data_IF_886667854996
#
_entry.id   IF_886667854996
#
_cell.length_a   1.000
_cell.length_b   1.000
_cell.length_c   1.000
_cell.angle_alpha   90.00
_cell.angle_beta   90.00
_cell.angle_gamma   90.00
#
_symmetry.space_group_name_H-M   'P 1'
#
loop_
_entity.id
_entity.type
_entity.pdbx_description
1 polymer ?
#
# COMPACT_ATOMS: atom_id res chain seq x y z
N UNK A 1 -13.02 -11.98 -15.38
CA UNK A 1 -12.72 -12.66 -14.28
C UNK A 1 -12.72 -11.56 -12.62
N UNK A 2 -12.49 -10.03 -13.39
CA UNK A 2 -11.92 -9.29 -12.75
C UNK A 2 -13.16 -8.68 -11.58
N UNK A 3 -14.57 -8.67 -11.55
CA UNK A 3 -15.33 -8.14 -11.40
C UNK A 3 -15.50 -8.27 -10.01
N UNK A 4 -15.18 -9.55 -9.34
CA UNK A 4 -15.57 -9.91 -8.34
C UNK A 4 -14.57 -9.71 -7.14
N UNK A 5 -13.31 -8.99 -7.64
CA UNK A 5 -11.74 -8.62 -6.95
C UNK A 5 -11.99 -7.11 -6.97
N UNK A 6 -12.53 -6.67 -8.11
CA UNK A 6 -12.30 -4.92 -7.75
C UNK A 6 -13.63 -4.69 -6.90
N UNK A 7 -15.38 -5.62 -6.19
CA UNK A 7 -15.93 -5.12 -5.32
C UNK A 7 -15.42 -5.17 -4.06
N UNK A 8 -14.69 -6.22 -3.99
CA UNK A 8 -14.05 -6.56 -2.91
C UNK A 8 -13.21 -5.70 -2.24
N UNK A 9 -12.63 -4.77 -3.44
CA UNK A 9 -11.08 -3.55 -3.01
C UNK A 9 -12.50 -2.37 -2.48
N UNK A 10 -13.39 -2.36 -3.43
CA UNK A 10 -14.68 -1.16 -3.08
C UNK A 10 -14.92 -1.27 -1.64
N UNK A 11 -15.44 -2.45 -1.52
CA UNK A 11 -16.05 -2.89 -0.43
C UNK A 11 -15.26 -2.74 0.31
N UNK A 12 -13.73 -2.70 0.84
CA UNK A 12 -12.35 -2.65 1.43
C UNK A 12 -12.62 -0.85 1.64
N UNK A 13 -12.93 -0.45 0.81
CA UNK A 13 -12.60 1.21 0.63
C UNK A 13 -13.78 2.01 1.65
N UNK A 14 -14.73 1.11 1.78
CA UNK A 14 -16.15 2.13 2.29
C UNK A 14 -16.18 1.55 3.73
N UNK A 15 -15.43 0.67 3.75
CA UNK A 15 -15.12 0.72 6.02
C UNK A 15 -14.78 1.73 6.69
N UNK A 16 -15.38 1.98 7.65
CA UNK A 16 -15.01 3.45 8.41
C UNK A 16 -13.69 3.16 8.81
N UNK A 17 -13.53 1.64 9.61
CA UNK A 17 -12.16 1.22 10.04
C UNK A 17 -11.56 0.47 9.50
N UNK A 18 -11.12 0.53 7.85
CA UNK A 18 -10.88 -0.51 7.26
C UNK A 18 -9.31 -0.38 7.77
N UNK A 19 -8.88 -1.67 8.08
CA UNK A 19 -7.81 -2.09 8.34
C UNK A 19 -6.45 -2.15 6.48
N UNK A 20 -5.21 -2.13 7.20
CA UNK A 20 -4.79 -2.19 5.96
C UNK A 20 -4.81 -3.81 4.95
N UNK A 21 -5.22 -4.07 3.86
CA UNK A 21 -5.45 -4.83 2.73
C UNK A 21 -4.30 -5.36 2.49
N UNK A 22 -4.38 -7.11 2.72
CA UNK A 22 -3.36 -7.98 2.73
C UNK A 22 -3.34 -8.78 1.31
N UNK A 23 -3.10 -8.50 -0.04
CA UNK A 23 -3.41 -9.00 -1.29
C UNK A 23 -2.46 -9.98 -1.61
N UNK A 24 -2.95 -11.53 -1.73
CA UNK A 24 -1.75 -12.85 -1.50
C UNK A 24 -2.58 -13.62 -2.92
N UNK A 25 -1.41 -13.69 -3.21
CA UNK A 25 -1.63 -14.90 -4.63
C UNK A 25 0.03 -15.55 -5.34
N UNK A 26 0.26 -16.07 -6.21
CA UNK A 26 0.84 -16.46 -6.83
C UNK A 26 1.88 -15.45 -7.62
N UNK A 27 3.54 -15.41 -8.52
CA UNK A 27 3.93 -14.29 -8.59
C UNK A 27 3.09 -14.33 -9.92
N UNK A 28 2.98 -13.63 -10.66
CA UNK A 28 2.65 -12.34 -12.24
C UNK A 28 1.49 -13.13 -12.74
N UNK A 29 0.23 -13.19 -11.07
CA UNK A 29 -1.31 -13.04 -11.52
C UNK A 29 -1.84 -11.96 -11.54
N UNK A 30 -1.19 -11.08 -12.18
CA UNK A 30 -1.86 -9.44 -12.12
C UNK A 30 -2.22 -9.20 -11.18
N UNK A 31 -1.93 -9.27 -9.81
CA UNK A 31 -2.42 -8.16 -8.57
C UNK A 31 -1.80 -7.06 -8.82
N UNK A 32 -0.83 -6.84 -9.16
CA UNK A 32 -0.26 -5.52 -9.05
C UNK A 32 -1.25 -4.88 -10.26
N UNK A 33 -1.40 -4.80 -11.10
CA UNK A 33 -2.03 -4.32 -12.48
C UNK A 33 -3.87 -4.37 -11.60
N UNK A 34 -4.59 -5.21 -10.90
CA UNK A 34 -5.68 -5.45 -10.23
C UNK A 34 -5.66 -3.82 -9.35
N UNK A 35 -4.84 -3.85 -8.28
CA UNK A 35 -4.58 -2.78 -7.48
C UNK A 35 -4.36 -0.79 -8.28
N UNK A 36 -3.68 -1.50 -9.37
CA UNK A 36 -3.49 0.11 -9.73
C UNK A 36 -4.46 0.58 -10.74
N UNK A 37 -5.30 -0.49 -11.25
CA UNK A 37 -6.81 -0.29 -11.86
C UNK A 37 -7.86 -0.10 -10.81
N UNK A 38 -8.07 -0.35 -9.80
CA UNK A 38 -8.40 0.31 -8.53
C UNK A 38 -7.87 1.18 -8.34
N UNK A 39 -6.82 1.96 -8.23
CA UNK A 39 -6.38 2.54 -7.15
C UNK A 39 -6.73 4.15 -8.75
N UNK A 40 -6.30 3.80 -10.01
CA UNK A 40 -6.65 4.69 -10.78
C UNK A 40 -8.43 5.17 -10.88
N UNK A 41 -8.95 4.29 -10.32
CA UNK A 41 -11.00 4.02 -10.67
C UNK A 41 -11.42 4.97 -9.45
N UNK A 42 -10.51 4.52 -8.51
CA UNK A 42 -11.35 5.55 -6.99
C UNK A 42 -10.67 6.11 -5.99
N UNK A 43 -9.38 6.47 -6.73
CA UNK A 43 -8.72 7.12 -5.49
C UNK A 43 -7.82 8.73 -6.85
N UNK A 44 -7.59 9.91 -6.15
CA UNK A 44 -7.13 11.06 -6.95
C UNK A 44 -5.34 10.39 -6.60
N UNK A 45 -4.99 10.25 -6.03
CA UNK A 45 -3.80 10.08 -5.68
C UNK A 45 -3.19 8.38 -5.43
N UNK A 46 -2.41 8.31 -6.19
CA UNK A 46 -1.70 6.84 -5.63
C UNK A 46 -0.20 6.90 -5.58
N UNK A 47 0.17 5.98 -4.57
CA UNK A 47 1.59 5.83 -4.20
C UNK A 47 1.81 4.66 -4.19
N UNK A 48 2.90 4.27 -5.29
CA UNK A 48 3.26 2.20 -5.50
C UNK A 48 4.81 2.70 -5.26
N UNK A 49 4.83 1.80 -4.14
CA UNK A 49 6.30 1.71 -3.51
C UNK A 49 6.29 -0.10 -4.02
N UNK A 50 7.79 -0.68 -4.72
CA UNK A 50 8.17 -1.85 -4.55
C UNK A 50 9.17 -1.81 -3.74
N UNK A 51 9.55 -2.73 -2.57
CA UNK A 51 10.04 -3.14 -1.60
C UNK A 51 11.74 -4.00 -2.02
N UNK A 52 11.33 -4.84 -3.06
CA UNK A 52 12.08 -5.28 -4.03
C UNK A 52 13.16 -4.41 -4.56
N UNK A 53 12.80 -3.56 -4.78
CA UNK A 53 13.70 -2.54 -5.86
C UNK A 53 14.26 -1.16 -5.20
N UNK A 54 13.57 -0.82 -3.84
CA UNK A 54 13.34 0.38 -3.40
C UNK A 54 14.72 0.13 -1.77
N UNK A 55 15.82 -0.19 -1.50
CA UNK A 55 16.42 -0.21 -0.52
C UNK A 55 16.37 1.57 0.13
N UNK A 56 15.90 1.71 0.05
CA UNK A 56 15.48 3.83 0.67
C UNK A 56 14.22 3.49 1.69
N UNK A 57 12.93 3.51 0.75
CA UNK A 57 11.70 2.63 1.47
C UNK A 57 11.89 1.29 2.41
N UNK A 58 12.78 0.21 2.07
CA UNK A 58 13.02 -0.69 2.89
C UNK A 58 13.42 0.05 4.84
N UNK A 59 15.05 1.21 4.25
CA UNK A 59 15.14 1.27 5.84
C UNK A 59 14.23 2.70 6.44
N UNK A 60 12.79 2.59 5.82
CA UNK A 60 12.04 3.54 6.82
C UNK A 60 11.62 2.56 7.53
N UNK A 61 11.22 1.73 7.10
CA UNK A 61 11.02 0.57 8.83
C UNK A 61 11.87 -0.16 9.48
N UNK A 62 13.04 0.52 9.55
CA UNK A 62 14.03 0.38 10.59
C UNK A 62 14.10 0.44 11.67
N UNK A 63 13.92 2.02 11.69
CA UNK A 63 14.01 2.94 13.07
C UNK A 63 12.70 2.58 14.01
N UNK A 64 11.60 2.99 13.78
CA UNK A 64 10.28 3.05 14.43
C UNK A 64 9.18 2.13 13.79
N UNK A 65 8.06 2.21 14.32
CA UNK A 65 6.92 1.73 13.95
C UNK A 65 6.22 2.87 13.92
N UNK A 66 6.59 4.42 13.75
CA UNK A 66 5.67 5.47 13.60
C UNK A 66 5.37 5.58 12.47
N UNK A 67 4.27 5.29 12.54
CA UNK A 67 3.15 5.62 11.06
C UNK A 67 3.18 7.47 10.54
N UNK A 68 3.43 7.88 11.37
CA UNK A 68 3.08 9.13 10.95
C UNK A 68 4.33 9.66 10.24
N UNK A 69 5.51 9.49 10.85
CA UNK A 69 6.99 9.73 10.30
C UNK A 69 7.31 8.68 9.06
N UNK A 70 6.30 7.81 8.87
CA UNK A 70 6.78 6.31 7.82
C UNK A 70 5.91 7.35 6.58
N UNK A 71 4.57 7.86 6.98
CA UNK A 71 3.76 8.61 5.96
C UNK A 71 4.05 9.55 5.52
N UNK A 72 4.68 10.61 6.15
CA UNK A 72 5.79 11.66 6.04
C UNK A 72 7.20 11.63 5.18
N UNK A 73 7.68 10.58 5.06
CA UNK A 73 8.70 10.03 4.67
C UNK A 73 8.72 9.14 3.41
N UNK A 74 7.48 8.61 2.74
CA UNK A 74 6.77 8.52 1.81
C UNK A 74 6.47 9.80 0.67
N UNK A 75 5.89 10.63 1.97
CA UNK A 75 5.13 11.74 0.58
C UNK A 75 5.89 12.61 0.86
N UNK A 76 7.65 12.56 1.47
CA UNK A 76 8.26 13.11 0.44
C UNK A 76 9.30 12.60 -0.48
N UNK A 77 9.40 11.03 -0.48
CA UNK A 77 9.73 10.27 -1.41
C UNK A 77 9.18 10.62 -2.32
N UNK A 78 8.09 10.72 -2.72
CA UNK A 78 7.54 10.36 -3.75
C UNK A 78 7.14 11.57 -4.24
N UNK A 79 6.94 12.63 -3.48
CA UNK A 79 6.21 14.01 -3.85
C UNK A 79 5.02 14.18 -3.93
N UNK A 80 4.42 13.71 -3.34
CA UNK A 80 2.79 13.25 -3.09
C UNK A 80 2.45 13.53 -1.55
N UNK A 81 1.49 14.86 -1.68
CA UNK A 81 0.89 14.69 -0.09
C UNK A 81 -0.55 13.59 -0.14
N UNK A 82 -0.15 12.72 1.04
CA UNK A 82 -1.10 11.71 1.45
C UNK A 82 -2.40 11.80 2.42
N UNK A 83 -3.23 11.85 1.64
CA UNK A 83 -4.18 12.27 2.46
C UNK A 83 -5.63 10.76 2.07
N UNK A 84 -6.56 10.72 2.70
CA UNK A 84 -8.07 9.73 2.46
C UNK A 84 -8.19 9.75 1.09
N UNK A 85 -8.09 10.31 0.00
CA UNK A 85 -7.90 10.25 -1.14
C UNK A 85 -6.85 9.39 -2.21
N UNK A 86 -5.96 9.31 -0.59
CA UNK A 86 -4.73 8.35 -1.51
C UNK A 86 -4.45 6.96 -1.12
N UNK A 87 -4.38 6.33 -2.16
CA UNK A 87 -3.96 4.73 -2.15
C UNK A 87 -2.70 4.79 -2.25
N UNK A 88 -2.05 3.89 -0.84
CA UNK A 88 -0.90 3.35 -0.83
C UNK A 88 -0.58 1.98 -1.55
N UNK A 89 -0.17 1.68 -2.13
CA UNK A 89 0.53 -0.04 -2.66
C UNK A 89 1.98 -0.27 -2.17
N UNK A 90 2.15 -1.28 -1.79
CA UNK A 90 2.94 -1.58 -1.10
C UNK A 90 3.17 -3.36 -1.60
N UNK A 91 3.87 -3.19 -2.78
CA UNK A 91 4.81 -4.60 -3.81
C UNK A 91 5.25 -4.88 -3.05
N UNK A 92 5.44 -6.12 -3.23
CA UNK A 92 6.49 -7.35 -2.28
C UNK A 92 7.25 -6.46 -0.94
N UNK A 93 6.23 -6.52 -0.28
CA UNK A 93 6.55 -5.79 0.83
C UNK A 93 7.04 -6.67 2.25
N UNK A 94 7.69 -8.46 1.78
CA UNK A 94 8.19 -9.13 2.24
C UNK A 94 9.21 -9.34 2.54
N UNK A 95 10.08 -8.11 1.54
CA UNK A 95 11.02 -7.37 0.96
C UNK A 95 11.84 -6.83 1.92
N UNK A 96 10.92 -6.15 2.85
CA UNK A 96 10.97 -5.56 4.51
C UNK A 96 10.06 -6.37 5.44
N UNK A 97 10.90 -7.00 5.88
CA UNK A 97 10.13 -7.66 7.41
C UNK A 97 10.02 -7.13 8.50
N UNK A 98 10.29 -5.57 8.83
CA UNK A 98 9.76 -4.89 9.69
C UNK A 98 8.23 -4.16 8.75
N UNK A 99 8.71 -3.59 7.83
CA UNK A 99 7.50 -3.41 6.90
C UNK A 99 6.18 -4.10 7.69
N UNK A 100 6.42 -5.67 7.34
CA UNK A 100 5.24 -6.18 7.56
C UNK A 100 4.63 -6.21 8.92
N UNK A 101 5.55 -5.95 9.62
CA UNK A 101 5.18 -5.81 11.21
C UNK A 101 4.68 -4.68 11.68
N UNK A 102 4.96 -3.29 10.48
CA UNK A 102 4.42 -1.91 10.94
C UNK A 102 2.75 -1.93 10.46
N UNK A 103 2.44 -2.78 9.45
CA UNK A 103 0.90 -2.86 9.00
C UNK A 103 0.24 -2.78 10.17
N UNK A 104 0.53 -3.94 11.18
CA UNK A 104 -0.44 -3.91 12.56
C UNK A 104 -0.43 -2.18 13.35
N UNK A 105 -0.02 -1.04 12.97
CA UNK A 105 0.16 -0.04 13.99
C UNK A 105 -0.87 0.89 13.00
N UNK A 106 -1.07 0.40 11.79
CA UNK A 106 -2.13 1.33 11.12
C UNK A 106 -3.61 1.56 11.17
N UNK A 107 -3.73 2.09 12.21
CA UNK A 107 -5.19 2.13 12.78
C UNK A 107 -5.51 3.79 12.76
#
# INVERSE_FOLDING_TARGET
MDRTAIEQLIEWKGRKNRKPLVVRGARQVGKTWLLKEFAKLYYEKTVYINFEKNELAKKLFEQDFDIRRILKSVSLMEDVDIDEQTLLIFDEIQEAPRGITSLKYFY
#
